data_IF_576679802324
#
_entry.id   IF_576679802324
#
_cell.length_a   1.000
_cell.length_b   1.000
_cell.length_c   1.000
_cell.angle_alpha   90.00
_cell.angle_beta   90.00
_cell.angle_gamma   90.00
#
_symmetry.space_group_name_H-M   'P 1'
#
loop_
_entity.id
_entity.type
_entity.pdbx_description
1 polymer ?
#
# COMPACT_ATOMS: atom_id res chain seq x y z
N UNK A 1 -18.73 5.68 0.01
CA UNK A 1 -18.30 4.69 1.45
C UNK A 1 -16.67 4.28 0.97
N UNK A 2 -15.97 3.90 2.46
CA UNK A 2 -14.62 3.62 2.50
C UNK A 2 -14.66 1.95 2.04
N UNK A 3 -13.70 1.75 1.42
CA UNK A 3 -13.50 -0.02 1.19
C UNK A 3 -12.18 -0.27 1.36
N UNK A 4 -12.08 -1.41 2.22
CA UNK A 4 -10.62 -1.96 2.60
C UNK A 4 -10.38 -3.36 1.92
N UNK A 5 -9.08 -3.35 1.44
CA UNK A 5 -8.20 -3.99 0.59
C UNK A 5 -7.06 -4.76 1.17
N UNK A 6 -6.62 -5.44 0.85
CA UNK A 6 -5.67 -6.46 0.97
C UNK A 6 -4.33 -6.82 0.12
N UNK A 7 -3.40 -6.18 0.10
CA UNK A 7 -2.65 -6.38 -1.48
C UNK A 7 -0.92 -7.41 -0.76
N UNK A 8 -0.63 -8.29 -1.40
CA UNK A 8 0.54 -9.16 -1.21
C UNK A 8 1.39 -8.16 -1.96
N UNK A 9 2.93 -7.44 -1.08
CA UNK A 9 3.70 -6.49 -1.69
C UNK A 9 5.09 -7.46 -1.48
N UNK A 10 5.97 -6.18 -2.36
CA UNK A 10 7.68 -6.91 -2.59
C UNK A 10 8.12 -6.31 -1.02
N UNK A 11 7.69 -5.85 -0.28
CA UNK A 11 8.43 -4.49 0.62
C UNK A 11 9.28 -5.83 1.40
N UNK A 12 10.32 -5.65 2.32
CA UNK A 12 11.17 -6.62 2.94
C UNK A 12 11.24 -6.20 4.33
N UNK A 13 11.20 -4.95 4.70
CA UNK A 13 11.22 -4.80 6.24
C UNK A 13 10.36 -2.94 6.13
N UNK A 14 11.17 -2.59 7.57
CA UNK A 14 10.60 -0.97 7.50
C UNK A 14 11.20 -0.17 7.06
N UNK A 15 12.16 -0.11 6.41
CA UNK A 15 12.88 1.16 5.51
C UNK A 15 12.29 0.84 4.60
N UNK A 16 11.58 -0.16 4.03
CA UNK A 16 10.81 -0.20 2.57
C UNK A 16 9.24 0.54 2.75
N UNK A 17 9.19 0.21 4.22
CA UNK A 17 7.62 0.73 4.20
C UNK A 17 7.78 2.22 4.47
N UNK A 18 8.95 2.64 4.55
CA UNK A 18 9.36 4.05 5.47
C UNK A 18 9.24 5.15 3.47
N UNK A 19 10.09 4.21 2.65
CA UNK A 19 10.20 4.51 1.24
C UNK A 19 8.82 4.85 0.82
N UNK A 20 7.51 3.58 1.04
CA UNK A 20 6.61 3.86 0.12
C UNK A 20 5.35 5.04 1.03
N UNK A 21 5.81 5.24 2.26
CA UNK A 21 5.10 5.97 3.08
C UNK A 21 4.84 7.61 2.36
N UNK A 22 5.77 8.11 1.85
CA UNK A 22 5.34 9.54 1.06
C UNK A 22 4.56 9.46 -0.02
N UNK A 23 4.34 8.84 -0.54
CA UNK A 23 3.72 8.08 -1.94
C UNK A 23 2.27 7.82 -1.31
N UNK A 24 2.28 6.73 -0.09
CA UNK A 24 0.86 6.58 0.16
C UNK A 24 0.27 8.03 0.69
N UNK A 25 1.00 8.48 1.21
CA UNK A 25 0.60 9.61 1.98
C UNK A 25 -0.08 10.64 0.92
N UNK A 26 0.01 11.07 -0.39
CA UNK A 26 -0.21 11.56 -1.16
C UNK A 26 -1.21 11.32 -1.96
N UNK A 27 -1.77 10.06 -1.78
CA UNK A 27 -2.83 9.73 -2.16
C UNK A 27 -4.05 9.78 -1.39
N UNK A 28 -4.88 11.09 -2.04
CA UNK A 28 -6.16 11.52 -1.43
C UNK A 28 -7.27 10.21 -1.31
N UNK A 29 -7.09 9.26 -2.02
CA UNK A 29 -8.24 8.18 -1.99
C UNK A 29 -7.88 7.43 -0.63
N UNK A 30 -6.61 7.62 0.01
CA UNK A 30 -6.18 6.85 1.11
C UNK A 30 -6.38 6.93 2.37
N UNK A 31 -7.41 6.93 2.74
CA UNK A 31 -7.59 7.23 3.93
C UNK A 31 -6.50 6.57 5.44
N UNK A 32 -6.60 5.13 5.24
CA UNK A 32 -5.98 4.44 6.79
C UNK A 32 -4.86 3.39 5.57
N UNK A 33 -3.45 3.02 5.87
CA UNK A 33 -3.00 1.89 5.14
C UNK A 33 -2.15 2.08 6.40
N UNK A 34 -1.55 0.59 6.54
CA UNK A 34 -0.94 -0.67 7.44
C UNK A 34 -0.27 -1.66 6.24
N UNK A 35 0.77 -1.75 6.85
CA UNK A 35 1.89 -2.97 6.33
C UNK A 35 2.19 -4.39 7.29
N UNK A 36 1.66 -5.30 7.15
CA UNK A 36 1.98 -6.62 8.67
C UNK A 36 3.41 -7.16 7.94
N UNK A 37 4.18 -6.74 8.32
CA UNK A 37 5.70 -7.16 7.70
C UNK A 37 6.11 -8.94 9.09
N UNK A 38 5.08 -9.20 9.54
CA UNK A 38 5.09 -10.34 10.37
C UNK A 38 4.70 -11.78 9.03
N UNK A 39 3.55 -11.03 8.25
CA UNK A 39 3.12 -12.18 7.32
C UNK A 39 4.40 -12.31 6.39
N UNK A 40 4.28 -13.33 5.43
CA UNK A 40 5.11 -13.77 4.86
C UNK A 40 5.42 -12.86 3.49
N UNK A 41 4.04 -12.59 3.27
CA UNK A 41 4.09 -11.72 1.81
C UNK A 41 3.76 -10.43 2.23
N UNK A 42 4.24 -10.15 3.13
CA UNK A 42 4.38 -8.46 3.78
C UNK A 42 3.11 -7.68 3.18
N UNK A 43 1.76 -8.13 3.94
CA UNK A 43 0.55 -7.62 3.55
C UNK A 43 0.17 -6.46 3.50
N UNK A 44 -0.14 -5.41 2.76
CA UNK A 44 -0.70 -4.11 2.85
C UNK A 44 -1.85 -3.92 3.01
N UNK A 45 -2.46 -3.74 4.50
CA UNK A 45 -3.84 -2.98 4.28
C UNK A 45 -3.89 -1.94 4.25
N UNK A 46 -5.31 -1.19 2.90
CA UNK A 46 -5.24 -0.12 2.73
C UNK A 46 -7.17 0.02 2.50
N UNK A 47 -7.22 1.37 3.09
CA UNK A 47 -8.79 1.64 2.82
C UNK A 47 -8.78 3.10 1.96
N UNK A 48 -9.65 2.91 1.32
CA UNK A 48 -9.71 3.94 0.14
C UNK A 48 -11.19 4.22 0.25
N UNK A 49 -11.37 5.71 0.17
CA UNK A 49 -12.70 6.26 -0.48
C UNK A 49 -13.26 5.86 -1.39
N UNK A 50 -12.86 5.54 -2.92
CA UNK A 50 -13.68 5.47 -3.90
C UNK A 50 -13.06 3.89 -4.42
N UNK A 51 -12.50 3.11 -3.77
CA UNK A 51 -11.76 1.76 -4.44
C UNK A 51 -11.20 2.40 -5.46
N UNK A 52 -10.34 2.69 -5.22
CA UNK A 52 -9.18 3.34 -6.58
C UNK A 52 -7.99 2.42 -6.18
N UNK A 53 -7.99 1.18 -6.29
CA UNK A 53 -6.56 0.35 -6.17
C UNK A 53 -5.55 0.23 -7.30
N UNK A 54 -5.69 1.09 -8.44
CA UNK A 54 -4.68 1.23 -9.65
C UNK A 54 -3.61 2.66 -9.02
N UNK A 55 -4.49 3.38 -8.13
CA UNK A 55 -3.45 4.65 -7.66
C UNK A 55 -2.01 3.66 -7.14
N UNK A 56 -2.70 2.82 -5.76
CA UNK A 56 -1.84 2.55 -4.65
C UNK A 56 -0.83 1.89 -5.46
N UNK A 57 -1.37 0.97 -6.38
CA UNK A 57 -0.50 0.10 -7.21
C UNK A 57 0.76 0.66 -7.68
N UNK A 58 -0.30 2.15 -8.73
CA UNK A 58 0.96 3.00 -9.11
C UNK A 58 2.20 3.74 -8.15
N UNK A 59 1.44 4.12 -7.20
CA UNK A 59 2.14 4.65 -6.21
C UNK A 59 3.58 3.85 -5.66
N UNK A 60 2.80 2.39 -5.37
CA UNK A 60 4.05 1.29 -5.07
C UNK A 60 4.83 1.18 -6.49
N UNK A 61 4.95 1.14 -7.57
CA UNK A 61 5.86 1.08 -8.69
C UNK A 61 6.83 2.47 -8.80
N UNK A 62 6.00 3.14 -8.06
CA UNK A 62 6.85 4.53 -8.41
C UNK A 62 7.75 4.76 -7.54
N UNK A 63 7.35 4.25 -6.05
CA UNK A 63 8.93 4.11 -5.04
C UNK A 63 9.32 2.32 -5.73
N UNK A 64 9.62 1.47 -6.44
CA UNK A 64 10.04 0.44 -7.05
C UNK A 64 9.83 -0.80 -6.35
N UNK A 65 8.30 -0.30 -5.88
CA UNK A 65 7.67 -2.09 -5.33
C UNK A 65 6.81 -2.90 -6.26
N UNK A 66 6.27 -3.82 -6.03
CA UNK A 66 4.87 -4.33 -6.66
C UNK A 66 3.95 -4.59 -5.76
N UNK A 67 2.98 -4.81 -5.90
CA UNK A 67 1.85 -5.50 -4.90
C UNK A 67 1.48 -5.72 -5.94
N UNK A 68 0.34 -7.03 -5.32
CA UNK A 68 -1.10 -8.14 -5.81
C UNK A 68 -1.77 -8.46 -5.12
N UNK A 69 -2.78 -8.03 -5.63
CA UNK A 69 -4.47 -8.24 -4.55
C UNK A 69 -4.26 -9.75 -4.32
#
# INVERSE_FOLDING_TARGET
>A
MEKKFRFKTTLKCSGCVSKVTPFLNSLRDVTEWSVDLQHPDKVLTVMLKTGDTHSVKKAFENAGYKVEE
#
